data_IF_690016625514
#
_entry.id   IF_690016625514
#
_cell.length_a   1.000
_cell.length_b   1.000
_cell.length_c   1.000
_cell.angle_alpha   90.00
_cell.angle_beta   90.00
_cell.angle_gamma   90.00
#
_symmetry.space_group_name_H-M   'P 1'
#
loop_
_entity.id
_entity.type
_entity.pdbx_description
1 polymer ?
#
# COMPACT_ATOMS: atom_id res chain seq x y z
N UNK A 1 6.84 1.79 -29.43
CA UNK A 1 6.80 1.71 -28.35
C UNK A 1 6.81 0.64 -27.22
N UNK A 2 8.30 1.18 -26.87
CA UNK A 2 8.91 -0.18 -26.10
C UNK A 2 7.82 -0.40 -24.79
N UNK A 3 7.43 -1.36 -24.80
CA UNK A 3 6.06 -2.15 -23.62
C UNK A 3 7.28 -2.29 -22.64
N UNK A 4 6.88 -1.53 -21.54
CA UNK A 4 7.88 -1.34 -20.02
C UNK A 4 7.37 -2.40 -19.28
N UNK A 5 6.47 -2.86 -19.80
CA UNK A 5 6.18 -4.33 -18.75
C UNK A 5 7.56 -5.58 -19.39
N UNK A 6 8.41 -5.63 -20.58
CA UNK A 6 9.81 -6.60 -20.89
C UNK A 6 10.92 -6.11 -19.99
N UNK A 7 10.86 -4.75 -19.75
CA UNK A 7 12.17 -4.23 -19.02
C UNK A 7 12.41 -4.15 -17.34
N UNK A 8 10.93 -4.75 -16.93
CA UNK A 8 11.47 -4.70 -15.40
C UNK A 8 11.79 -6.01 -14.97
N UNK A 9 11.09 -7.23 -15.95
CA UNK A 9 11.18 -8.66 -15.18
C UNK A 9 13.19 -8.68 -15.61
N UNK A 10 13.06 -8.28 -16.61
CA UNK A 10 14.87 -8.31 -16.79
C UNK A 10 16.13 -7.71 -15.80
N UNK A 11 15.11 -6.52 -15.35
CA UNK A 11 15.49 -5.82 -13.78
C UNK A 11 15.93 -6.22 -12.67
N UNK A 12 14.64 -7.11 -12.21
CA UNK A 12 14.38 -8.17 -11.22
C UNK A 12 15.05 -9.06 -10.90
N UNK A 13 15.48 -9.99 -12.11
CA UNK A 13 16.64 -10.94 -12.34
C UNK A 13 17.96 -10.68 -12.16
N UNK A 14 18.25 -9.17 -12.35
CA UNK A 14 19.45 -8.94 -12.39
C UNK A 14 20.05 -8.65 -10.80
N UNK A 15 19.03 -7.96 -9.68
CA UNK A 15 19.14 -7.81 -8.92
C UNK A 15 20.07 -8.72 -7.62
N UNK A 16 20.77 -8.60 -7.12
CA UNK A 16 21.87 -9.42 -6.19
C UNK A 16 21.07 -9.45 -4.95
N UNK A 17 20.77 -10.66 -4.08
CA UNK A 17 20.06 -10.82 -2.45
C UNK A 17 20.67 -9.79 -1.90
N UNK A 18 21.60 -8.99 -1.89
CA UNK A 18 22.21 -7.68 -0.68
C UNK A 18 21.04 -6.72 -1.16
N UNK A 19 20.75 -6.46 -2.92
CA UNK A 19 20.11 -5.31 -3.55
C UNK A 19 18.86 -5.54 -2.98
N UNK A 20 18.51 -6.42 -3.03
CA UNK A 20 17.12 -7.29 -2.81
C UNK A 20 16.73 -6.95 -1.26
N UNK A 21 17.45 -6.97 -0.42
CA UNK A 21 18.05 -6.88 1.02
C UNK A 21 17.89 -5.41 1.56
N UNK A 22 18.15 -4.50 0.73
CA UNK A 22 18.52 -2.95 0.66
C UNK A 22 17.18 -2.83 0.55
N UNK A 23 16.75 -3.05 -0.24
CA UNK A 23 15.70 -2.20 -1.26
C UNK A 23 14.23 -2.43 -0.02
N UNK A 24 13.93 -3.60 0.70
CA UNK A 24 13.57 -4.19 1.59
C UNK A 24 13.45 -3.09 2.83
N UNK A 25 14.58 -2.90 3.80
CA UNK A 25 15.03 -1.89 4.18
C UNK A 25 14.92 -0.53 4.46
N UNK A 26 15.44 -0.32 2.87
CA UNK A 26 15.09 1.55 2.47
C UNK A 26 13.00 1.44 2.40
N UNK A 27 12.37 0.70 2.02
CA UNK A 27 10.95 0.39 2.06
C UNK A 27 10.08 0.95 3.51
N UNK A 28 10.73 0.49 4.56
CA UNK A 28 9.41 0.51 5.33
C UNK A 28 10.00 1.25 6.61
N UNK A 29 11.51 1.19 6.73
CA UNK A 29 12.32 2.17 7.57
C UNK A 29 12.57 3.46 7.43
N UNK A 30 13.19 3.50 6.21
CA UNK A 30 12.98 4.72 5.21
C UNK A 30 11.75 5.75 5.28
N UNK A 31 10.37 5.50 4.82
CA UNK A 31 9.08 5.67 4.63
C UNK A 31 8.84 6.04 6.31
N UNK A 32 9.07 5.13 6.83
CA UNK A 32 8.97 5.94 8.80
C UNK A 32 9.74 6.70 8.83
N UNK A 33 10.60 7.01 8.66
CA UNK A 33 11.69 7.91 9.02
C UNK A 33 11.43 9.20 8.19
N UNK A 34 10.83 9.28 7.35
CA UNK A 34 10.28 10.33 6.46
C UNK A 34 9.15 10.77 6.79
N UNK A 35 7.93 9.49 7.52
CA UNK A 35 6.63 9.89 8.29
C UNK A 35 6.82 10.85 9.64
N UNK A 36 7.96 10.31 10.49
CA UNK A 36 8.92 10.89 11.62
C UNK A 36 8.66 12.28 11.55
N UNK A 37 8.75 12.85 10.31
CA UNK A 37 8.84 14.18 9.87
C UNK A 37 7.54 14.81 10.10
N UNK A 38 6.49 13.69 9.60
CA UNK A 38 5.06 14.20 9.06
C UNK A 38 4.28 13.46 10.38
N UNK A 39 4.21 14.09 11.94
CA UNK A 39 3.40 13.45 12.55
C UNK A 39 2.15 13.54 12.04
N UNK A 40 1.25 12.05 11.20
CA UNK A 40 -0.40 12.20 10.97
C UNK A 40 -0.64 12.09 12.53
N UNK A 41 -2.45 12.65 12.26
CA UNK A 41 -3.30 12.64 13.70
C UNK A 41 -3.12 11.63 14.03
N UNK A 42 -3.17 11.33 15.24
CA UNK A 42 -3.14 10.03 16.85
C UNK A 42 -4.56 9.86 16.91
N UNK A 43 -4.61 8.86 16.68
CA UNK A 43 -6.17 8.10 16.57
C UNK A 43 -6.27 8.00 18.68
N UNK A 44 -5.09 7.03 18.69
CA UNK A 44 -5.22 6.58 20.02
C UNK A 44 -3.63 6.30 20.68
N UNK A 45 -2.97 5.91 21.90
CA UNK A 45 -2.07 5.98 22.65
C UNK A 45 -1.27 4.82 21.70
N UNK A 46 -1.92 3.45 21.13
CA UNK A 46 -1.32 2.71 20.35
C UNK A 46 -1.08 3.17 18.89
N UNK A 47 -1.91 3.84 18.62
CA UNK A 47 -2.29 3.86 17.06
C UNK A 47 -2.77 2.76 16.54
N UNK A 48 -3.69 1.91 16.56
CA UNK A 48 -4.77 0.98 16.77
C UNK A 48 -5.81 0.77 18.00
N UNK A 49 -6.82 0.10 17.32
CA UNK A 49 -7.85 -0.07 18.45
C UNK A 49 -8.70 -0.97 17.41
N UNK A 50 -9.58 -1.85 18.39
CA UNK A 50 -10.67 -2.88 17.84
C UNK A 50 -11.56 -2.60 18.47
N UNK A 51 -12.50 -1.78 17.20
CA UNK A 51 -13.59 -0.95 16.91
C UNK A 51 -14.68 -1.98 17.02
N UNK A 52 -14.99 -2.55 17.21
CA UNK A 52 -16.07 -3.84 18.02
C UNK A 52 -16.36 -4.96 16.70
N UNK A 53 -17.22 -5.20 15.99
CA UNK A 53 -17.77 -6.04 14.91
C UNK A 53 -18.60 -5.11 14.03
N UNK A 54 -18.29 -5.91 12.89
CA UNK A 54 -20.00 -5.61 11.46
C UNK A 54 -20.47 -6.48 11.92
N UNK A 55 -21.94 -6.07 11.63
CA UNK A 55 -23.24 -6.49 11.77
C UNK A 55 -22.96 -7.78 10.85
N UNK A 56 -23.86 -8.60 11.34
CA UNK A 56 -23.95 -9.79 10.57
C UNK A 56 -24.28 -9.97 8.92
N UNK A 57 -25.15 -8.93 9.01
CA UNK A 57 -26.21 -9.35 7.72
C UNK A 57 -24.65 -8.22 6.47
N UNK A 58 -24.56 -7.06 7.22
CA UNK A 58 -23.72 -6.68 6.49
C UNK A 58 -22.12 -7.61 5.88
N UNK A 59 -21.63 -8.73 6.98
CA UNK A 59 -20.74 -9.36 6.48
C UNK A 59 -21.52 -10.25 5.37
N UNK A 60 -22.82 -10.81 5.95
CA UNK A 60 -23.52 -11.78 5.02
C UNK A 60 -23.68 -11.05 3.08
N UNK A 61 -23.53 -9.72 3.28
CA UNK A 61 -23.84 -9.08 1.97
C UNK A 61 -22.60 -9.29 1.37
N UNK A 62 -21.74 -8.91 2.27
CA UNK A 62 -19.53 -8.89 1.78
C UNK A 62 -19.76 -10.12 0.95
N UNK A 63 -19.84 -11.13 1.86
CA UNK A 63 -19.49 -12.66 1.57
C UNK A 63 -20.52 -13.32 0.18
N UNK A 64 -21.47 -12.66 -0.16
CA UNK A 64 -22.14 -12.77 -0.83
C UNK A 64 -22.14 -12.40 -2.06
N UNK A 65 -21.97 -10.85 -2.37
CA UNK A 65 -21.00 -10.42 -3.11
C UNK A 65 -19.35 -11.22 -4.02
N UNK A 66 -18.91 -11.42 -2.84
CA UNK A 66 -17.86 -12.30 -2.72
C UNK A 66 -18.14 -13.33 -3.28
N UNK A 67 -18.98 -14.39 -3.38
CA UNK A 67 -19.33 -16.06 -4.14
C UNK A 67 -19.99 -15.81 -5.47
N UNK A 68 -20.97 -14.50 -5.62
CA UNK A 68 -21.82 -14.36 -7.06
C UNK A 68 -20.59 -14.11 -7.27
N UNK A 69 -19.21 -13.34 -7.23
CA UNK A 69 -19.01 -12.42 -8.34
C UNK A 69 -17.01 -12.66 -8.14
N UNK A 70 -16.75 -14.16 -7.30
CA UNK A 70 -15.59 -14.57 -7.44
C UNK A 70 -14.79 -14.92 -8.47
N UNK A 71 -15.61 -14.97 -9.61
CA UNK A 71 -14.57 -15.61 -10.69
C UNK A 71 -14.38 -14.00 -11.84
N UNK A 72 -14.51 -12.67 -11.35
CA UNK A 72 -14.22 -11.82 -11.64
C UNK A 72 -13.01 -10.78 -11.21
N UNK A 73 -12.47 -11.91 -10.01
CA UNK A 73 -11.13 -11.43 -9.58
C UNK A 73 -10.12 -11.76 -10.05
N UNK A 74 -8.98 -10.47 -9.74
CA UNK A 74 -7.99 -10.42 -10.34
C UNK A 74 -6.85 -10.35 -9.70
N UNK A 75 -5.01 -10.77 -10.06
CA UNK A 75 -4.51 -10.33 -9.17
C UNK A 75 -3.53 -9.27 -9.34
N UNK A 76 -4.43 -8.28 -8.09
CA UNK A 76 -3.33 -6.84 -7.93
C UNK A 76 -1.97 -6.98 -8.37
N UNK A 77 -1.00 -5.84 -9.28
CA UNK A 77 -0.13 -5.31 -9.64
C UNK A 77 0.46 -5.17 -8.71
N UNK A 78 2.14 -5.79 -8.73
CA UNK A 78 3.10 -6.27 -7.85
C UNK A 78 3.35 -4.17 -7.76
N UNK A 79 3.45 -3.33 -6.57
CA UNK A 79 3.68 -2.55 -6.32
C UNK A 79 4.88 -2.30 -5.36
N UNK A 80 6.11 -2.17 -5.42
CA UNK A 80 7.40 -2.70 -4.50
C UNK A 80 7.74 -1.23 -3.78
N UNK A 81 6.62 0.04 -4.19
CA UNK A 81 6.54 1.02 -3.43
C UNK A 81 5.75 1.05 -2.08
N UNK A 82 4.64 0.44 -1.91
CA UNK A 82 3.59 0.36 -1.13
C UNK A 82 2.85 -1.02 -0.69
N UNK A 83 4.23 -2.23 -0.12
CA UNK A 83 3.58 -2.90 0.20
C UNK A 83 3.63 -4.11 -0.55
N UNK A 84 4.73 -4.84 -0.98
CA UNK A 84 4.25 -6.27 -2.34
C UNK A 84 3.45 -7.03 -1.15
N UNK A 85 2.15 -7.51 -1.59
CA UNK A 85 1.60 -8.91 -1.68
C UNK A 85 1.79 -9.70 -2.33
N UNK A 86 2.13 -10.93 -1.75
CA UNK A 86 1.92 -12.50 -2.65
C UNK A 86 1.03 -12.91 -2.98
N UNK A 87 -0.30 -13.70 -4.10
CA UNK A 87 -0.99 -14.40 -4.03
C UNK A 87 -1.91 -14.00 -3.65
N UNK A 88 -2.48 -12.44 -3.56
CA UNK A 88 -3.76 -11.82 -3.23
C UNK A 88 -4.30 -11.46 -4.70
N UNK A 89 -5.50 -11.80 -4.20
CA UNK A 89 -6.61 -11.40 -5.54
C UNK A 89 -7.30 -10.08 -4.89
N UNK A 90 -7.87 -9.72 -5.47
CA UNK A 90 -8.81 -8.39 -5.77
C UNK A 90 -10.21 -8.79 -6.70
N UNK A 91 -11.44 -8.36 -5.39
CA UNK A 91 -12.27 -8.47 -6.17
C UNK A 91 -13.05 -6.83 -5.67
N UNK A 92 -13.50 -6.12 -6.94
CA UNK A 92 -14.57 -4.86 -6.67
C UNK A 92 -15.29 -4.59 -6.22
N UNK A 93 -15.77 -3.44 -5.34
CA UNK A 93 -16.77 -3.73 -4.50
C UNK A 93 -17.98 -2.82 -5.19
N UNK A 94 -19.33 -3.06 -5.58
CA UNK A 94 -19.98 -1.51 -6.30
C UNK A 94 -19.91 -0.29 -5.97
N UNK A 95 -19.83 0.43 -7.03
CA UNK A 95 -19.78 1.36 -6.67
C UNK A 95 -20.56 2.69 -5.81
N UNK A 96 -21.52 2.31 -5.83
CA UNK A 96 -22.84 2.77 -5.09
C UNK A 96 -22.44 2.33 -3.39
N UNK A 97 -21.61 1.52 -3.46
CA UNK A 97 -21.41 0.86 -1.68
C UNK A 97 -20.19 1.64 -1.20
N UNK A 98 -19.19 2.03 -2.48
CA UNK A 98 -18.11 2.79 -1.50
C UNK A 98 -17.52 4.00 -1.92
N UNK A 99 -18.51 4.53 -2.98
CA UNK A 99 -18.73 6.01 -2.77
C UNK A 99 -19.18 7.19 -1.35
N UNK A 100 -17.91 8.25 -1.32
CA UNK A 100 -19.03 9.31 -0.50
C UNK A 100 -20.17 9.11 -0.15
N UNK A 101 -20.51 9.22 0.99
CA UNK A 101 -21.80 8.68 1.47
C UNK A 101 -22.47 7.90 1.05
N UNK A 102 -21.97 6.57 0.69
CA UNK A 102 -22.48 5.41 0.26
C UNK A 102 -21.98 4.57 1.07
N UNK A 103 -22.88 3.09 1.27
CA UNK A 103 -23.40 2.33 2.25
C UNK A 103 -22.01 1.71 3.07
N UNK A 104 -20.93 2.02 2.53
CA UNK A 104 -19.69 1.69 3.45
C UNK A 104 -19.44 2.83 4.41
N UNK A 105 -19.47 3.86 3.56
CA UNK A 105 -19.14 5.09 4.50
C UNK A 105 -19.98 5.28 5.77
N UNK A 106 -21.26 5.82 5.23
CA UNK A 106 -22.65 5.77 6.26
C UNK A 106 -22.35 4.26 7.42
N UNK A 107 -22.08 3.35 7.23
CA UNK A 107 -21.91 2.59 8.04
C UNK A 107 -20.21 2.70 9.08
N UNK A 108 -19.01 3.15 8.29
CA UNK A 108 -17.87 2.82 8.69
C UNK A 108 -17.83 4.51 10.26
N UNK A 109 -18.13 5.34 8.85
CA UNK A 109 -17.27 6.41 9.64
C UNK A 109 -18.16 7.32 10.97
N UNK A 110 -19.45 6.80 11.33
CA UNK A 110 -19.85 7.05 13.13
C UNK A 110 -19.07 6.55 14.03
N UNK A 111 -18.71 4.60 13.60
CA UNK A 111 -17.54 4.04 14.25
C UNK A 111 -16.35 4.66 14.10
N UNK A 112 -15.59 4.87 13.42
CA UNK A 112 -14.52 6.37 13.34
C UNK A 112 -14.26 7.14 13.99
N UNK A 113 -15.40 7.78 13.75
CA UNK A 113 -15.09 9.24 14.46
C UNK A 113 -15.56 9.10 16.01
N UNK A 114 -16.08 8.16 16.36
CA UNK A 114 -16.53 7.57 18.07
C UNK A 114 -15.58 7.27 18.54
N UNK A 115 -14.56 6.21 17.42
CA UNK A 115 -13.25 5.78 18.54
C UNK A 115 -11.69 6.66 18.12
N UNK A 116 -12.13 7.49 17.39
CA UNK A 116 -11.07 8.94 17.69
C UNK A 116 -11.36 10.48 18.05
N UNK A 117 -12.76 10.43 18.34
CA UNK A 117 -12.58 11.57 18.50
C UNK A 117 -12.83 12.79 17.61
N UNK A 118 -12.72 12.49 16.33
CA UNK A 118 -12.48 13.44 15.07
C UNK A 118 -13.55 13.18 13.84
N UNK A 119 -13.80 14.10 13.68
CA UNK A 119 -14.56 14.51 11.96
C UNK A 119 -13.59 13.56 10.91
N UNK A 120 -14.22 12.66 10.39
CA UNK A 120 -13.76 11.67 9.41
C UNK A 120 -14.38 12.26 8.02
N UNK A 121 -13.40 11.82 7.01
CA UNK A 121 -13.73 12.23 5.64
C UNK A 121 -13.17 10.39 5.01
N UNK A 122 -14.16 10.03 3.87
CA UNK A 122 -13.43 8.91 3.43
C UNK A 122 -12.97 9.04 2.29
N UNK A 123 -11.48 8.44 2.35
CA UNK A 123 -10.58 8.51 1.21
C UNK A 123 -11.12 8.07 0.16
N UNK A 124 -11.02 6.47 0.33
CA UNK A 124 -11.28 5.69 -0.17
C UNK A 124 -12.01 3.87 0.08
N UNK A 125 -12.61 3.82 0.02
CA UNK A 125 -13.02 2.46 0.22
C UNK A 125 -11.90 1.39 -0.48
N UNK A 126 -10.75 0.50 -0.15
CA UNK A 126 -10.03 -0.38 -0.87
C UNK A 126 -11.13 -0.44 -2.05
N UNK A 127 -10.42 -0.71 -2.91
CA UNK A 127 -11.09 -0.66 -4.53
C UNK A 127 -11.64 -1.92 -4.19
N UNK A 128 -11.52 -3.02 -3.87
CA UNK A 128 -11.50 -4.34 -4.18
C UNK A 128 -11.63 -5.09 -2.44
N UNK A 129 -12.62 -6.07 -2.21
CA UNK A 129 -12.81 -7.39 -1.16
C UNK A 129 -11.02 -8.26 -1.64
N UNK A 130 -10.16 -8.40 -0.86
CA UNK A 130 -8.54 -8.72 -0.76
C UNK A 130 -9.17 -10.30 -0.40
N UNK A 131 -8.76 -11.14 -1.42
CA UNK A 131 -8.12 -12.96 -1.08
C UNK A 131 -7.28 -13.29 -1.23
N UNK A 132 -6.72 -13.50 -0.05
CA UNK A 132 -5.02 -13.72 0.23
C UNK A 132 -5.49 -15.54 0.15
N UNK A 133 -4.71 -16.10 -0.89
CA UNK A 133 -4.65 -17.26 -0.87
C UNK A 133 -3.20 -18.08 -0.48
N UNK A 134 -3.40 -19.71 0.03
CA UNK A 134 -2.25 -20.14 0.67
C UNK A 134 -0.64 -19.39 0.01
N UNK A 135 0.34 -20.05 0.64
CA UNK A 135 1.15 -18.66 0.85
C UNK A 135 1.49 -17.30 0.28
N UNK A 136 0.29 -17.25 0.58
CA UNK A 136 0.21 -15.30 0.43
C UNK A 136 0.95 -14.48 1.86
N UNK A 137 1.78 -13.66 1.83
CA UNK A 137 2.56 -13.11 2.24
C UNK A 137 1.97 -11.41 2.35
N UNK A 138 2.05 -10.46 3.27
CA UNK A 138 2.34 -8.98 2.87
C UNK A 138 3.48 -8.21 3.87
N UNK A 139 4.27 -7.93 2.84
CA UNK A 139 5.27 -6.89 3.63
C UNK A 139 5.20 -6.05 4.26
N UNK A 140 6.39 -5.60 5.17
CA UNK A 140 5.79 -4.96 6.12
C UNK A 140 5.92 -3.67 5.32
N UNK A 141 5.43 -2.59 4.95
CA UNK A 141 5.05 -1.37 4.66
C UNK A 141 4.36 -0.97 5.68
N UNK A 142 4.21 1.00 4.98
CA UNK A 142 3.12 1.72 5.72
C UNK A 142 2.28 2.33 4.38
N UNK A 143 0.82 2.60 4.76
CA UNK A 143 0.25 3.21 3.95
C UNK A 143 0.72 4.12 3.77
N UNK A 144 0.35 5.10 2.40
CA UNK A 144 0.37 6.07 1.74
C UNK A 144 0.14 7.40 2.80
N UNK A 145 0.65 8.58 3.17
CA UNK A 145 -0.07 9.85 3.62
C UNK A 145 -1.56 10.09 2.62
N UNK A 146 -1.98 9.83 1.99
CA UNK A 146 -3.02 10.02 1.42
C UNK A 146 -3.96 9.11 1.89
N UNK A 147 -3.74 8.07 2.48
CA UNK A 147 -4.79 7.29 3.63
C UNK A 147 -4.19 6.87 4.76
N UNK A 148 -4.17 7.83 5.60
CA UNK A 148 -3.52 7.70 7.31
C UNK A 148 -4.30 6.63 7.48
N UNK A 149 -5.86 6.57 7.95
CA UNK A 149 -6.29 5.51 8.67
C UNK A 149 -6.91 4.61 7.97
N UNK A 150 -6.66 3.13 8.37
CA UNK A 150 -7.10 1.89 7.37
C UNK A 150 -7.99 1.32 8.20
N UNK A 151 -9.10 0.95 7.96
CA UNK A 151 -9.62 0.41 9.19
C UNK A 151 -10.17 -1.50 7.66
N UNK A 152 -9.39 -2.14 9.09
CA UNK A 152 -9.43 -3.98 8.31
C UNK A 152 -10.67 -4.46 8.35
N UNK A 153 -11.11 -5.38 7.91
CA UNK A 153 -12.75 -6.00 8.26
C UNK A 153 -12.29 -7.61 7.70
N UNK A 154 -11.97 -8.37 8.63
CA UNK A 154 -11.82 -9.82 7.98
C UNK A 154 -13.58 -10.60 7.40
N UNK A 155 -13.36 -10.98 6.85
CA UNK A 155 -14.92 -11.52 6.11
C UNK A 155 -14.92 -12.60 6.81
N UNK A 156 -14.50 -14.02 5.88
CA UNK A 156 -13.83 -15.28 6.61
C UNK A 156 -12.50 -15.67 6.17
N UNK A 157 -12.08 -16.58 7.23
CA UNK A 157 -11.04 -17.50 7.09
C UNK A 157 -11.45 -18.76 6.99
N UNK A 158 -10.81 -19.41 5.61
CA UNK A 158 -11.35 -20.99 5.85
C UNK A 158 -9.62 -21.87 5.76
N UNK A 159 -9.37 -22.49 6.86
CA UNK A 159 -8.65 -22.58 7.04
C UNK A 159 -7.05 -22.23 7.14
N UNK A 160 -7.09 -21.08 6.98
CA UNK A 160 -5.87 -20.08 7.55
C UNK A 160 -5.76 -19.89 8.72
N UNK A 161 -6.27 -20.64 9.44
CA UNK A 161 -6.15 -20.79 11.41
C UNK A 161 -6.07 -18.84 12.00
N UNK A 162 -6.11 -19.50 12.83
CA UNK A 162 -5.94 -18.04 14.50
C UNK A 162 -4.71 -17.97 14.00
N UNK A 163 -3.61 -17.99 13.11
CA UNK A 163 -2.23 -18.09 13.11
C UNK A 163 -1.72 -16.59 12.29
N UNK A 164 -2.66 -16.39 11.35
CA UNK A 164 -1.96 -15.69 10.28
C UNK A 164 -2.35 -14.64 10.49
N UNK A 165 -1.50 -13.15 11.32
CA UNK A 165 -2.69 -11.77 11.97
C UNK A 165 -1.46 -10.72 11.44
N UNK A 166 -2.55 -9.47 11.14
CA UNK A 166 -1.63 -8.68 10.67
C UNK A 166 -0.76 -8.09 12.15
N UNK A 167 0.68 -7.99 11.79
CA UNK A 167 1.42 -7.57 12.55
C UNK A 167 1.80 -6.30 12.41
N UNK A 168 1.94 -5.29 13.83
CA UNK A 168 1.88 -3.93 13.84
C UNK A 168 2.66 -3.59 14.53
N UNK A 169 3.81 -2.82 14.20
CA UNK A 169 4.59 -1.89 14.94
C UNK A 169 4.63 -1.17 16.24
N UNK A 170 5.37 -0.80 17.07
CA UNK A 170 4.64 0.26 18.42
C UNK A 170 5.08 1.66 17.21
N UNK A 171 4.45 2.52 17.95
CA UNK A 171 4.37 3.98 17.75
C UNK A 171 6.51 4.69 17.59
N UNK A 172 7.03 3.82 18.70
CA UNK A 172 8.55 4.02 18.35
C UNK A 172 9.35 3.09 17.59
N UNK A 173 8.83 2.42 16.66
CA UNK A 173 9.35 1.30 15.75
C UNK A 173 10.13 0.27 16.24
N UNK A 174 9.56 -0.05 17.72
CA UNK A 174 10.07 -1.29 18.17
C UNK A 174 9.15 -2.81 18.04
N UNK A 175 9.33 -3.60 17.78
CA UNK A 175 8.75 -5.06 17.76
C UNK A 175 7.40 -4.89 17.27
N UNK A 176 6.92 -5.74 16.36
CA UNK A 176 5.88 -5.79 15.42
C UNK A 176 5.24 -6.75 16.78
N UNK A 177 3.89 -6.57 16.73
CA UNK A 177 2.94 -7.75 17.55
C UNK A 177 2.05 -8.31 17.04
N UNK A 178 1.62 -9.28 16.71
CA UNK A 178 0.55 -10.42 16.10
C UNK A 178 -0.98 -8.89 16.88
N UNK A 179 -1.79 -8.82 15.86
CA UNK A 179 -2.93 -8.04 16.27
C UNK A 179 -4.30 -9.39 15.95
N UNK A 180 -4.66 -10.23 16.77
CA UNK A 180 -5.49 -11.32 16.64
C UNK A 180 -7.14 -10.84 16.15
N UNK A 181 -7.54 -11.12 14.65
CA UNK A 181 -8.83 -10.76 14.44
C UNK A 181 -9.54 -11.47 13.85
N UNK A 182 -10.59 -11.72 14.41
CA UNK A 182 -11.78 -12.94 13.75
C UNK A 182 -12.70 -12.39 13.46
N UNK A 183 -13.20 -12.65 12.31
CA UNK A 183 -13.97 -13.22 10.93
C UNK A 183 -15.42 -11.71 11.95
N UNK A 184 -15.32 -11.08 11.41
CA UNK A 184 -16.39 -9.55 11.61
C UNK A 184 -16.14 -8.95 11.95
N UNK A 185 -14.69 -8.87 13.09
CA UNK A 185 -14.17 -7.64 13.85
C UNK A 185 -13.46 -6.57 13.07
N UNK A 186 -13.72 -5.48 13.73
CA UNK A 186 -13.54 -4.37 13.28
C UNK A 186 -11.51 -3.69 14.21
N UNK A 187 -10.76 -3.58 13.29
CA UNK A 187 -9.46 -3.09 13.52
C UNK A 187 -9.54 -1.77 12.44
N UNK A 188 -9.14 -0.75 13.87
CA UNK A 188 -9.19 1.28 13.12
C UNK A 188 -7.42 0.77 13.54
N UNK A 189 -6.42 0.99 12.11
CA UNK A 189 -5.25 1.21 12.56
C UNK A 189 -4.34 2.94 12.08
N UNK A 190 -3.43 3.27 12.24
CA UNK A 190 -2.21 4.45 11.23
C UNK A 190 -2.10 3.88 11.01
N UNK A 191 -2.15 3.65 9.69
CA UNK A 191 -1.38 3.10 8.54
C UNK A 191 0.01 3.49 8.19
N UNK A 192 -0.54 5.23 8.00
CA UNK A 192 0.37 5.85 7.80
C UNK A 192 1.35 6.59 8.71
N UNK A 193 1.21 5.55 9.98
CA UNK A 193 2.48 5.97 10.77
C UNK A 193 2.96 4.51 11.34
N UNK A 194 2.08 3.68 11.60
CA UNK A 194 2.62 2.14 11.91
C UNK A 194 2.94 1.10 10.80
N UNK A 195 4.12 0.86 10.98
CA UNK A 195 4.57 -0.03 9.93
C UNK A 195 3.56 -1.55 10.15
N UNK A 196 3.15 -2.01 8.92
CA UNK A 196 2.42 -3.18 9.49
C UNK A 196 2.66 -4.35 8.10
N UNK A 197 2.16 -5.37 8.71
CA UNK A 197 2.28 -6.38 7.57
C UNK A 197 1.64 -7.45 7.76
N UNK A 198 2.20 -8.93 7.44
CA UNK A 198 2.16 -10.05 7.48
C UNK A 198 3.34 -11.08 6.67
N UNK A 199 4.24 -11.12 7.90
CA UNK A 199 5.51 -11.41 7.51
C UNK A 199 5.96 -12.71 7.26
N UNK A 200 5.27 -13.40 8.00
CA UNK A 200 5.10 -14.92 7.59
C UNK A 200 3.98 -14.98 5.69
N UNK A 201 4.22 -16.40 5.27
CA UNK A 201 3.63 -16.60 4.42
C UNK A 201 2.19 -17.67 5.32
N UNK A 202 0.65 -17.26 4.89
CA UNK A 202 0.19 -18.20 4.82
C UNK A 202 -0.12 -20.00 5.00
N UNK A 203 -0.11 -20.33 5.82
CA UNK A 203 0.66 -21.69 5.58
C UNK A 203 -0.81 -22.15 5.04
N UNK A 204 -2.00 -22.75 5.18
CA UNK A 204 -3.02 -23.26 4.76
C UNK A 204 -3.86 -22.49 4.49
N UNK A 205 -5.12 -22.72 3.13
CA UNK A 205 -6.51 -22.65 3.33
C UNK A 205 -6.46 -20.73 2.74
N UNK A 206 -7.39 -19.75 3.00
CA UNK A 206 -7.65 -18.44 2.20
C UNK A 206 -8.20 -17.71 3.56
N UNK A 207 -7.94 -16.35 3.89
CA UNK A 207 -8.32 -15.19 4.15
C UNK A 207 -8.94 -14.18 3.18
N UNK A 208 -9.61 -13.80 3.33
CA UNK A 208 -11.00 -12.55 2.39
C UNK A 208 -11.01 -11.40 3.68
N UNK A 209 -10.70 -10.24 2.85
CA UNK A 209 -10.80 -9.00 3.81
C UNK A 209 -11.45 -7.72 3.24
N UNK A 210 -11.95 -7.11 3.87
CA UNK A 210 -12.31 -5.65 3.52
C UNK A 210 -11.61 -4.87 3.73
N UNK A 211 -10.83 -3.50 2.73
CA UNK A 211 -10.14 -2.63 3.68
C UNK A 211 -10.91 -0.85 3.32
N UNK A 212 -11.06 -0.15 4.26
CA UNK A 212 -11.16 0.71 3.86
C UNK A 212 -10.26 2.42 4.37
N UNK A 213 -10.32 3.19 3.41
CA UNK A 213 -9.34 4.34 4.49
C UNK A 213 -10.23 5.65 4.55
N UNK A 214 -9.43 6.09 5.44
CA UNK A 214 -10.07 7.11 5.84
C UNK A 214 -9.06 8.18 6.09
N UNK A 215 -9.08 9.60 5.93
CA UNK A 215 -8.43 10.71 6.35
C UNK A 215 -9.35 11.73 7.47
N UNK A 216 -8.68 12.03 8.96
CA UNK A 216 -9.34 13.58 9.45
C UNK A 216 -9.89 14.98 8.28
N UNK A 217 -11.04 15.08 8.67
CA UNK A 217 -11.43 16.72 7.76
C UNK A 217 -10.51 17.49 8.12
N UNK A 218 -10.14 18.02 9.11
CA UNK A 218 -9.58 19.20 9.73
C UNK A 218 -8.23 18.83 8.69
N UNK A 219 -7.70 20.10 8.27
CA UNK A 219 -6.21 20.33 7.63
C UNK A 219 -5.14 19.42 7.72
N UNK A 220 -5.66 18.19 6.89
CA UNK A 220 -4.43 17.18 6.79
C UNK A 220 -4.08 17.21 5.24
N UNK A 221 -2.80 17.81 5.65
CA UNK A 221 -2.25 18.15 3.84
C UNK A 221 -1.66 17.24 3.27
N UNK A 222 -1.97 16.03 3.39
CA UNK A 222 -1.97 14.69 2.38
C UNK A 222 -0.97 15.13 1.20
N UNK A 223 -1.85 15.71 0.34
CA UNK A 223 -0.27 15.99 -1.13
C UNK A 223 0.53 16.79 -0.30
N UNK A 224 0.52 17.79 0.22
CA UNK A 224 1.82 18.27 0.40
C UNK A 224 2.97 17.22 1.20
N UNK A 225 2.38 16.48 2.07
CA UNK A 225 3.10 15.60 2.74
C UNK A 225 3.68 14.63 2.08
N UNK A 226 2.57 13.85 0.66
CA UNK A 226 3.13 12.86 -0.16
C UNK A 226 4.48 13.82 -1.57
N UNK A 227 4.08 14.88 -1.85
CA UNK A 227 4.70 15.86 -2.53
C UNK A 227 5.99 15.62 -1.76
N UNK A 228 6.44 16.17 -0.67
CA UNK A 228 7.57 16.65 0.00
C UNK A 228 8.26 14.78 0.31
N UNK A 229 7.62 13.57 0.33
CA UNK A 229 8.49 12.47 0.67
C UNK A 229 8.67 12.24 -1.07
N UNK A 230 7.78 11.97 -2.05
CA UNK A 230 8.28 12.14 -3.38
C UNK A 230 9.89 12.79 -3.58
N UNK A 231 9.58 13.94 -3.60
CA UNK A 231 10.88 14.56 -3.57
C UNK A 231 12.12 13.96 -2.83
N UNK A 232 11.82 14.02 -1.49
CA UNK A 232 13.43 12.98 -1.10
C UNK A 232 13.54 11.50 -0.88
N UNK A 233 12.40 11.10 -1.94
CA UNK A 233 12.59 9.55 -2.36
C UNK A 233 13.56 10.03 -3.55
N UNK A 234 12.76 10.55 -4.77
CA UNK A 234 14.26 11.06 -5.84
C UNK A 234 15.21 11.40 -5.35
N UNK A 235 15.52 12.89 -4.34
CA UNK A 235 16.70 13.02 -4.18
C UNK A 235 17.59 11.83 -3.41
N UNK A 236 17.37 10.66 -2.44
CA UNK A 236 17.78 9.66 -2.18
C UNK A 236 18.18 8.83 -3.00
N UNK A 237 17.58 8.46 -4.44
CA UNK A 237 17.78 7.36 -5.26
C UNK A 237 18.76 8.83 -6.69
N UNK A 238 18.74 9.72 -6.70
CA UNK A 238 19.78 10.74 -7.23
C UNK A 238 20.84 10.41 -6.51
N UNK A 239 21.06 10.54 -4.95
CA UNK A 239 22.64 10.54 -4.33
C UNK A 239 23.12 9.17 -5.25
N UNK A 240 22.06 8.00 -4.96
CA UNK A 240 23.02 6.88 -4.99
C UNK A 240 23.76 6.33 -6.25
N UNK A 241 22.95 7.04 -7.43
CA UNK A 241 22.97 6.56 -8.51
C UNK A 241 24.91 7.31 -8.51
N UNK A 242 25.25 7.88 -8.17
CA UNK A 242 26.57 8.93 -8.41
C UNK A 242 26.60 9.86 -9.31
N UNK A 243 27.54 10.19 -9.99
CA UNK A 243 27.30 10.95 -10.92
C UNK A 243 27.02 10.67 -12.11
N UNK A 244 25.86 10.83 -12.90
CA UNK A 244 25.83 10.03 -14.32
C UNK A 244 27.24 10.69 -14.93
N UNK A 245 27.72 10.12 -15.88
CA UNK A 245 28.42 10.15 -17.10
C UNK A 245 27.71 10.74 -17.99
N UNK A 246 28.59 11.98 -17.69
CA UNK A 246 28.26 13.14 -19.00
C UNK A 246 27.95 12.14 -20.31
N UNK A 247 27.07 12.68 -20.95
CA UNK A 247 26.20 11.63 -22.16
C UNK A 247 27.47 12.10 -23.14
N UNK A 248 27.87 11.20 -24.02
CA UNK A 248 28.97 10.97 -25.18
C UNK A 248 28.88 12.24 -26.13
N UNK A 249 30.35 13.15 -25.87
CA UNK A 249 30.25 13.83 -27.18
C UNK A 249 29.70 13.67 -28.32
N UNK A 250 28.49 14.40 -28.63
CA UNK A 250 27.82 14.65 -30.23
C UNK A 250 29.26 13.97 -31.38
N UNK A 251 28.56 13.43 -32.04
CA UNK A 251 29.40 13.17 -33.12
C UNK A 251 29.77 14.10 -33.60
N UNK A 252 31.00 14.90 -33.61
CA UNK A 252 30.95 15.82 -34.73
C UNK A 252 31.43 14.85 -36.20
N UNK A 253 30.52 16.03 -37.11
CA UNK A 253 30.06 15.49 -38.20
C UNK A 253 30.82 16.03 -38.86
N UNK A 254 31.87 15.20 -39.44
CA UNK A 254 33.15 15.56 -40.61
C UNK A 254 32.21 16.26 -41.53
N UNK A 255 32.87 17.33 -41.60
CA UNK A 255 32.85 18.37 -43.06
C UNK A 255 33.58 17.80 -43.67
N UNK A 256 32.77 17.21 -44.54
CA UNK A 256 33.54 16.67 -46.25
C UNK A 256 34.17 18.19 -46.97
N UNK A 257 35.50 18.50 -46.67
CA UNK A 257 35.39 19.70 -47.41
C UNK A 257 35.16 19.21 -49.27
N UNK A 258 34.42 19.77 -49.80
CA UNK A 258 34.01 19.79 -50.99
C UNK A 258 34.85 21.23 -51.42
N UNK A 259 36.61 20.85 -52.18
CA UNK A 259 37.14 21.46 -53.37
C UNK A 259 36.83 21.80 -54.70
N UNK A 260 35.74 22.64 -54.88
CA UNK A 260 35.72 22.68 -56.05
C UNK A 260 36.45 23.65 -56.56
N UNK A 261 37.11 23.52 -57.77
CA UNK A 261 38.25 24.11 -58.60
C UNK A 261 37.35 24.45 -59.65
N UNK A 262 37.63 26.06 -59.23
CA UNK A 262 36.61 27.18 -60.95
C UNK A 262 37.74 27.97 -60.32
N UNK A 263 39.13 28.53 -61.29
CA UNK A 263 38.72 28.17 -62.53
C UNK A 263 40.54 28.74 -63.08
N UNK A 264 40.66 28.11 -64.57
CA UNK A 264 41.44 28.73 -65.12
C UNK A 264 41.13 27.69 -66.72
#
# INVERSE_FOLDING_TARGET
>A
MVSWQKTFSELSDQMTAEDKKQEVLLGAQGQMALQKLFRPPTLHTMGYVRAGHLPKEIRQLLLSHLNKHRSRSFVEAFNPLLGNQRKAKALPLLPEWTKKGGFIDNLLRPILEKASGRTMELVRVGASLRIYEEGASLMQHVDSPETPITVAMPLEANGAGSSWHLQIGDPQGRKQRPVPLQPGQLLIYEGARLAHGRTGQLPHGDLTMAFAYYRPRENYEAKRIQRTLDQLLASHNAAQRGPSKPPPPKPQKKIKEFRKMDEL
#
